data_IF_607271487108
#
_entry.id   IF_607271487108
#
_cell.length_a   1.000
_cell.length_b   1.000
_cell.length_c   1.000
_cell.angle_alpha   90.00
_cell.angle_beta   90.00
_cell.angle_gamma   90.00
#
_symmetry.space_group_name_H-M   'P 1'
#
loop_
_entity.id
_entity.type
_entity.pdbx_description
1 polymer ?
#
# COMPACT_ATOMS: atom_id res chain seq x y z
N UNK A 1 -3.73 5.04 0.21
CA UNK A 1 -1.87 5.59 0.49
C UNK A 1 -2.64 6.89 1.78
N UNK A 2 -3.55 7.80 1.79
CA UNK A 2 -3.62 8.68 2.60
C UNK A 2 -3.72 8.26 3.97
N UNK A 3 -5.01 7.06 3.68
CA UNK A 3 -5.78 6.36 5.17
C UNK A 3 -4.19 5.74 5.87
N UNK A 4 -3.58 4.89 4.87
CA UNK A 4 -1.86 4.38 5.12
C UNK A 4 -1.23 5.47 5.76
N UNK A 5 -0.96 6.48 5.59
CA UNK A 5 -0.22 7.70 6.22
C UNK A 5 -0.89 7.80 7.68
N UNK A 6 -2.04 7.95 7.72
CA UNK A 6 -2.95 8.57 9.05
C UNK A 6 -3.06 7.12 9.77
N UNK A 7 -2.89 6.25 9.54
CA UNK A 7 -2.53 5.15 10.38
C UNK A 7 -1.31 4.81 10.61
N UNK A 8 -0.18 5.43 10.51
CA UNK A 8 0.92 5.20 10.49
C UNK A 8 1.15 6.37 11.45
N UNK A 9 0.65 7.64 11.36
CA UNK A 9 0.68 8.67 12.06
C UNK A 9 0.35 8.47 13.86
N UNK A 10 -0.27 7.39 13.47
CA UNK A 10 -1.28 7.40 14.95
C UNK A 10 -0.55 5.65 15.61
N UNK A 11 0.46 5.33 14.53
CA UNK A 11 0.96 4.00 15.12
C UNK A 11 0.54 2.92 14.71
N UNK A 12 -0.50 2.77 14.60
CA UNK A 12 -0.94 1.67 13.68
C UNK A 12 -0.56 1.11 12.62
N UNK A 13 0.78 0.86 12.63
CA UNK A 13 1.39 -0.08 11.70
C UNK A 13 1.09 -1.50 10.65
N UNK A 14 0.46 -2.15 12.24
CA UNK A 14 0.06 -3.04 11.42
C UNK A 14 -0.70 -3.41 9.96
N UNK A 15 -2.05 -2.77 10.34
CA UNK A 15 -2.75 -2.12 9.27
C UNK A 15 -2.52 -1.68 8.10
N UNK A 16 -1.47 -0.75 8.62
CA UNK A 16 -0.33 -0.32 7.73
C UNK A 16 -0.36 -1.32 6.44
N UNK A 17 0.54 -2.14 6.60
CA UNK A 17 1.24 -3.61 6.34
C UNK A 17 0.35 -4.31 5.61
N UNK A 18 -1.22 -4.60 6.30
CA UNK A 18 -2.17 -5.36 5.83
C UNK A 18 -3.20 -4.81 4.65
N UNK A 19 -2.42 -3.16 4.54
CA UNK A 19 -3.59 -2.88 3.41
C UNK A 19 -2.25 -2.90 1.85
N UNK A 20 -0.87 -2.23 2.59
CA UNK A 20 0.22 -2.94 1.69
C UNK A 20 -0.34 -4.14 0.85
N UNK A 21 -0.09 -5.02 1.66
CA UNK A 21 -0.14 -6.26 1.37
C UNK A 21 -1.26 -6.66 0.47
N UNK A 22 -2.64 -6.19 0.69
CA UNK A 22 -4.08 -6.77 -0.25
C UNK A 22 -3.47 -5.79 -1.26
N UNK A 23 -2.76 -4.69 -1.25
CA UNK A 23 -2.96 -3.73 -2.13
C UNK A 23 -1.67 -4.74 -3.44
N UNK A 24 -0.87 -5.07 -3.00
CA UNK A 24 0.45 -5.68 -3.64
C UNK A 24 -0.14 -6.86 -4.29
N UNK A 25 -0.99 -7.64 -3.63
CA UNK A 25 -1.96 -8.77 -3.95
C UNK A 25 -2.37 -8.94 -5.21
N UNK A 26 -3.27 -7.53 -5.05
CA UNK A 26 -4.24 -6.78 -6.50
C UNK A 26 -3.51 -6.66 -6.96
N UNK A 27 -2.34 -5.92 -7.24
CA UNK A 27 -1.49 -6.07 -8.75
C UNK A 27 -0.62 -6.70 -8.97
N UNK A 28 -0.76 -7.74 -8.05
CA UNK A 28 0.30 -9.01 -9.08
C UNK A 28 -1.34 -9.77 -9.68
N UNK A 29 -2.10 -9.63 -9.13
CA UNK A 29 -3.99 -10.58 -9.94
C UNK A 29 -3.87 -10.03 -11.25
N UNK A 30 -3.89 -8.61 -10.83
CA UNK A 30 -4.18 -7.84 -12.20
C UNK A 30 -2.35 -7.24 -13.08
N UNK A 31 -1.74 -8.39 -13.35
CA UNK A 31 -0.68 -8.18 -13.85
C UNK A 31 0.44 -6.88 -14.13
N UNK A 32 0.29 -6.39 -12.31
CA UNK A 32 0.91 -5.21 -11.95
C UNK A 32 0.47 -4.05 -12.59
N UNK A 33 -0.96 -4.09 -12.60
CA UNK A 33 -1.91 -2.88 -13.23
C UNK A 33 -2.71 -2.65 -11.95
N UNK A 34 -2.57 -1.94 -11.00
CA UNK A 34 -3.22 -1.85 -10.06
C UNK A 34 -5.06 -1.38 -10.45
N UNK A 35 -6.12 -1.82 -9.78
CA UNK A 35 -7.09 -1.29 -9.71
C UNK A 35 -7.70 0.43 -9.42
N UNK A 36 -8.40 0.54 -10.13
CA UNK A 36 -8.88 2.30 -10.02
C UNK A 36 -9.69 2.26 -8.79
N UNK A 37 -10.39 1.08 -8.21
CA UNK A 37 -10.91 1.20 -7.14
C UNK A 37 -11.07 -0.27 -6.03
N UNK A 38 -11.15 -0.41 -5.21
CA UNK A 38 -11.79 -1.48 -4.31
C UNK A 38 -12.90 -1.54 -3.96
N UNK A 39 -13.93 -2.15 -3.70
CA UNK A 39 -14.81 -2.86 -3.39
C UNK A 39 -14.78 -3.36 -1.93
N UNK A 40 -15.64 -2.96 -0.61
CA UNK A 40 -16.02 -2.70 0.45
C UNK A 40 -16.63 -4.94 0.84
N UNK A 41 -16.62 -5.24 -0.22
CA UNK A 41 -16.97 -6.66 0.09
C UNK A 41 -15.82 -7.64 0.67
N UNK A 42 -16.22 -8.52 1.67
CA UNK A 42 -15.56 -9.13 2.84
C UNK A 42 -14.52 -10.38 1.61
N UNK A 43 -13.48 -10.99 1.39
CA UNK A 43 -12.75 -11.83 0.75
C UNK A 43 -13.47 -13.22 1.19
N UNK A 44 -13.65 -13.61 0.15
CA UNK A 44 -14.18 -15.19 0.41
C UNK A 44 -13.17 -15.90 -0.25
N UNK A 45 -13.10 -17.25 0.84
CA UNK A 45 -11.64 -18.31 0.11
C UNK A 45 -12.13 -18.90 -1.02
N UNK A 46 -10.77 -19.03 -1.78
CA UNK A 46 -11.00 -19.38 -3.08
C UNK A 46 -11.44 -18.23 -4.20
N UNK A 47 -12.18 -17.26 -4.19
CA UNK A 47 -12.53 -16.19 -4.84
C UNK A 47 -11.34 -15.47 -5.30
N UNK A 48 -11.62 -15.16 -6.72
CA UNK A 48 -10.55 -14.23 -7.03
C UNK A 48 -11.02 -12.69 -7.22
N UNK A 49 -9.87 -11.57 -7.25
CA UNK A 49 -10.39 -10.20 -7.10
C UNK A 49 -11.59 -10.30 -8.82
N UNK A 50 -12.63 -9.63 -8.00
CA UNK A 50 -13.85 -9.47 -9.20
C UNK A 50 -13.06 -7.94 -9.96
N UNK A 51 -13.18 -7.94 -11.30
CA UNK A 51 -12.92 -7.17 -12.09
C UNK A 51 -13.87 -6.34 -12.06
N UNK A 52 -13.86 -4.63 -11.95
CA UNK A 52 -14.80 -4.08 -12.98
C UNK A 52 -14.67 -3.37 -14.40
N UNK A 53 -15.44 -3.96 -14.99
CA UNK A 53 -15.37 -3.73 -16.52
C UNK A 53 -14.97 -2.69 -16.99
N UNK A 54 -15.37 -1.60 -16.31
CA UNK A 54 -15.19 -0.17 -16.77
C UNK A 54 -14.31 0.61 -16.17
N UNK A 55 -13.16 -0.08 -15.35
CA UNK A 55 -12.47 0.55 -14.60
C UNK A 55 -11.11 1.08 -15.18
N UNK A 56 -10.54 2.14 -14.86
CA UNK A 56 -9.37 2.78 -15.50
C UNK A 56 -8.04 1.63 -15.61
N UNK A 57 -7.62 1.07 -16.29
CA UNK A 57 -6.16 0.34 -16.03
C UNK A 57 -5.17 1.13 -16.88
N UNK A 58 -4.38 1.74 -16.51
CA UNK A 58 -3.87 1.97 -14.71
C UNK A 58 -4.55 3.85 -14.83
N UNK A 59 -4.61 3.71 -13.66
CA UNK A 59 -4.95 5.65 -12.89
C UNK A 59 -3.57 6.05 -12.53
N UNK A 60 -3.43 7.03 -13.63
CA UNK A 60 -1.95 7.78 -13.33
C UNK A 60 -1.88 8.81 -12.55
N UNK A 61 -3.21 9.43 -11.78
CA UNK A 61 -3.30 10.51 -10.97
C UNK A 61 -2.79 9.64 -9.69
N UNK A 62 -2.51 8.62 -9.21
CA UNK A 62 -2.50 7.80 -8.05
C UNK A 62 -0.79 6.82 -8.32
N UNK A 63 -0.22 7.51 -9.15
CA UNK A 63 1.21 7.06 -9.20
C UNK A 63 1.93 7.23 -7.88
N UNK A 64 1.67 8.77 -7.45
CA UNK A 64 2.44 8.59 -5.60
C UNK A 64 2.08 7.84 -4.67
N UNK A 65 1.42 6.74 -4.94
CA UNK A 65 0.32 6.44 -4.01
C UNK A 65 1.30 5.22 -3.04
N UNK A 66 2.26 4.34 -4.53
CA UNK A 66 3.05 3.56 -3.66
C UNK A 66 4.21 3.91 -2.99
N UNK A 67 4.91 4.84 -3.29
CA UNK A 67 5.78 5.37 -2.42
C UNK A 67 5.39 6.00 -1.22
N UNK A 68 4.28 6.55 -0.97
CA UNK A 68 3.54 7.44 0.50
C UNK A 68 3.39 5.83 1.05
N UNK A 69 2.88 4.91 0.56
CA UNK A 69 2.22 3.51 1.20
C UNK A 69 3.61 2.78 1.77
N UNK A 70 5.15 3.00 0.80
CA UNK A 70 5.88 2.11 1.80
C UNK A 70 6.78 3.06 2.65
N UNK A 71 6.54 4.36 2.17
CA UNK A 71 7.20 5.62 3.34
C UNK A 71 6.40 5.00 4.50
N UNK A 72 4.81 5.37 4.59
CA UNK A 72 3.90 4.77 5.30
C UNK A 72 4.19 3.47 6.36
N UNK A 73 4.70 2.17 5.47
CA UNK A 73 4.68 0.81 5.77
C UNK A 73 6.33 0.91 7.17
N UNK A 74 7.21 1.73 6.07
CA UNK A 74 8.83 0.92 6.73
C UNK A 74 9.02 2.30 7.75
N UNK A 75 7.92 3.53 7.73
CA UNK A 75 8.22 4.85 8.71
C UNK A 75 8.98 5.54 7.96
N UNK A 76 9.52 6.04 7.48
CA UNK A 76 10.37 6.74 6.25
C UNK A 76 9.77 8.01 6.29
N UNK A 77 10.73 9.13 6.88
CA UNK A 77 10.67 10.72 6.32
C UNK A 77 11.83 11.08 6.08
N UNK A 78 12.15 11.41 5.01
CA UNK A 78 12.83 11.93 3.99
C UNK A 78 13.25 13.69 4.28
N UNK A 79 13.54 14.55 4.92
CA UNK A 79 13.79 15.67 4.68
C UNK A 79 15.61 15.86 4.36
N UNK A 80 15.01 16.89 3.19
CA UNK A 80 15.78 17.17 2.03
C UNK A 80 16.46 18.12 2.23
N UNK A 81 15.64 19.38 3.62
CA UNK A 81 16.65 20.43 4.11
C UNK A 81 17.83 20.22 5.04
N UNK A 82 17.62 19.00 5.63
CA UNK A 82 18.69 18.64 6.56
C UNK A 82 19.46 17.69 6.62
N UNK A 83 19.27 17.12 5.10
CA UNK A 83 20.07 15.82 4.48
C UNK A 83 19.48 14.60 5.61
N UNK A 84 18.68 14.71 6.20
CA UNK A 84 18.32 13.38 7.07
C UNK A 84 16.77 12.62 6.67
N UNK A 85 17.27 11.22 7.15
CA UNK A 85 16.20 10.28 7.01
C UNK A 85 15.85 9.35 8.27
N UNK A 86 14.89 9.90 8.97
CA UNK A 86 14.55 9.50 10.25
C UNK A 86 13.28 7.79 9.60
N UNK A 87 13.55 7.11 10.37
CA UNK A 87 13.06 5.74 10.48
C UNK A 87 12.11 5.64 11.81
N UNK A 88 10.97 5.57 11.70
CA UNK A 88 10.04 5.19 12.66
C UNK A 88 9.37 4.27 12.71
N UNK A 89 9.79 3.00 14.27
CA UNK A 89 9.00 2.23 13.99
C UNK A 89 8.29 1.33 12.68
N UNK A 90 9.91 0.81 11.92
CA UNK A 90 9.49 0.34 10.85
C UNK A 90 8.90 -0.97 11.22
N UNK A 91 7.93 -1.19 10.12
CA UNK A 91 7.61 -2.84 9.28
C UNK A 91 7.94 -2.98 8.17
N UNK A 92 8.44 -4.27 7.97
CA UNK A 92 8.16 -5.10 6.49
C UNK A 92 6.67 -5.32 6.22
N UNK A 93 6.44 -5.37 4.91
CA UNK A 93 5.52 -6.42 4.25
C UNK A 93 5.83 -7.86 4.29
N UNK A 94 4.26 -8.34 4.17
CA UNK A 94 4.02 -9.29 4.65
C UNK A 94 5.69 -10.09 3.95
N UNK A 95 6.13 -11.50 3.71
CA UNK A 95 6.95 -12.02 2.66
C UNK A 95 8.19 -11.62 2.97
N UNK A 96 8.10 -10.47 3.50
CA UNK A 96 9.78 -9.76 3.49
C UNK A 96 10.23 -10.05 4.75
N UNK A 97 11.18 -10.86 5.49
CA UNK A 97 11.75 -11.29 6.54
C UNK A 97 13.12 -10.84 6.95
N UNK A 98 14.38 -10.27 5.86
CA UNK A 98 14.87 -9.60 5.62
C UNK A 98 15.19 -8.57 4.69
N UNK A 99 16.22 -7.39 5.13
CA UNK A 99 16.75 -6.59 3.97
C UNK A 99 18.13 -7.01 3.36
#
# INVERSE_FOLDING_TARGET
AICAAGLARYGIRDSVVRLMSGTFESAVHFNMRLPELFCGCTRAAGEAPIAYPVACLPQAWSAGSAFMLMQACLGLQIDGGTNEIHVTQPRLPIGIDNL
#
